data_IF_003892239374
#
_entry.id   IF_003892239374
#
_cell.length_a   1.000
_cell.length_b   1.000
_cell.length_c   1.000
_cell.angle_alpha   90.00
_cell.angle_beta   90.00
_cell.angle_gamma   90.00
#
_symmetry.space_group_name_H-M   'P 1'
#
loop_
_entity.id
_entity.type
_entity.pdbx_description
1 polymer ?
#
# COMPACT_ATOMS: atom_id res chain seq x y z
N UNK A 1 42.12 -27.50 20.07
CA UNK A 1 40.99 -27.74 20.25
C UNK A 1 40.12 -26.38 20.00
N UNK A 2 39.08 -25.96 19.13
CA UNK A 2 39.05 -24.97 18.59
C UNK A 2 37.25 -24.87 19.04
N UNK A 3 36.43 -24.40 19.85
CA UNK A 3 35.05 -24.10 20.29
C UNK A 3 34.42 -23.33 19.64
N UNK A 4 34.11 -22.93 18.03
CA UNK A 4 33.45 -21.37 17.71
C UNK A 4 32.58 -22.30 16.59
N UNK A 5 31.38 -21.12 16.39
CA UNK A 5 30.74 -21.48 15.58
C UNK A 5 31.31 -21.62 13.83
N UNK A 6 32.14 -22.68 13.61
CA UNK A 6 33.06 -23.16 12.90
C UNK A 6 32.53 -23.97 11.64
N UNK A 7 32.16 -23.48 10.53
CA UNK A 7 31.63 -24.54 9.25
C UNK A 7 32.46 -25.03 8.62
N UNK A 8 31.84 -26.27 8.36
CA UNK A 8 32.09 -27.56 7.91
C UNK A 8 32.51 -27.47 6.45
N UNK A 9 33.88 -27.52 5.92
CA UNK A 9 33.34 -27.14 4.05
C UNK A 9 34.28 -27.89 4.04
N UNK A 10 34.57 -28.40 2.61
CA UNK A 10 35.72 -29.56 1.96
C UNK A 10 37.22 -28.92 2.76
N UNK A 11 37.30 -27.56 1.77
CA UNK A 11 38.68 -26.68 1.89
C UNK A 11 38.92 -27.16 3.35
N UNK A 12 38.68 -27.04 4.40
CA UNK A 12 38.90 -27.12 6.01
C UNK A 12 39.17 -28.60 6.43
N UNK A 13 38.49 -29.65 6.03
CA UNK A 13 38.46 -30.52 6.07
C UNK A 13 40.10 -31.16 5.72
N UNK A 14 40.22 -30.67 4.80
CA UNK A 14 41.74 -31.29 4.38
C UNK A 14 43.16 -31.13 5.45
N UNK A 15 42.78 -30.18 5.60
CA UNK A 15 43.94 -29.91 7.01
C UNK A 15 43.06 -30.15 8.67
N UNK A 16 41.96 -30.04 8.91
CA UNK A 16 41.59 -30.27 9.76
C UNK A 16 40.66 -31.64 10.20
N UNK A 17 40.45 -31.89 11.24
CA UNK A 17 39.54 -32.95 11.60
C UNK A 17 37.89 -32.46 12.52
N UNK A 18 37.20 -32.31 12.02
CA UNK A 18 35.86 -32.14 12.31
C UNK A 18 35.26 -32.87 13.28
N UNK A 19 34.18 -32.67 14.29
CA UNK A 19 33.79 -33.69 15.18
C UNK A 19 32.11 -33.73 14.30
N UNK A 20 31.39 -33.79 14.68
CA UNK A 20 29.64 -34.32 14.72
C UNK A 20 29.08 -32.81 14.20
N UNK A 21 28.21 -32.54 13.70
CA UNK A 21 27.59 -31.50 13.65
C UNK A 21 27.00 -31.12 14.70
N UNK A 22 27.08 -29.82 15.77
CA UNK A 22 26.28 -29.87 17.03
C UNK A 22 24.92 -28.78 16.43
N UNK A 23 25.25 -28.11 15.00
CA UNK A 23 24.09 -27.33 14.37
C UNK A 23 24.29 -26.92 13.14
N UNK A 24 22.66 -27.71 12.72
CA UNK A 24 22.35 -27.43 11.43
C UNK A 24 21.73 -26.21 10.69
N UNK A 25 22.64 -24.90 9.96
CA UNK A 25 22.12 -23.84 9.48
C UNK A 25 22.64 -23.80 7.55
N UNK A 26 21.92 -23.27 7.28
CA UNK A 26 21.44 -22.88 5.97
C UNK A 26 22.20 -21.35 5.84
N UNK A 27 22.38 -20.86 4.39
CA UNK A 27 22.41 -19.32 3.53
C UNK A 27 20.94 -18.80 4.52
N UNK A 28 21.33 -17.54 4.83
CA UNK A 28 20.14 -16.91 4.83
C UNK A 28 20.12 -15.22 4.27
N UNK A 29 19.39 -14.63 4.33
CA UNK A 29 19.36 -13.37 3.52
C UNK A 29 18.40 -12.51 4.49
N UNK A 30 19.47 -11.16 4.52
CA UNK A 30 19.22 -10.24 5.27
C UNK A 30 18.64 -8.41 4.74
N UNK A 31 17.75 -8.15 4.71
CA UNK A 31 17.16 -7.22 4.54
C UNK A 31 16.38 -6.34 4.87
N UNK A 32 16.66 -5.01 4.87
CA UNK A 32 15.38 -3.87 5.46
C UNK A 32 14.80 -3.93 4.73
N UNK A 33 13.44 -4.30 5.88
CA UNK A 33 11.55 -4.25 5.87
C UNK A 33 11.37 -3.12 5.97
N UNK A 34 10.99 -2.95 4.24
CA UNK A 34 10.52 -1.45 3.67
C UNK A 34 9.91 -1.07 4.74
N UNK A 35 9.77 0.30 5.08
CA UNK A 35 8.86 0.95 5.80
C UNK A 35 7.60 1.30 5.13
N UNK A 36 6.21 0.61 5.70
CA UNK A 36 5.09 1.22 5.22
C UNK A 36 5.12 2.56 5.20
N UNK A 37 4.80 3.44 4.34
CA UNK A 37 4.53 4.34 4.03
C UNK A 37 2.99 5.09 3.83
N UNK A 38 2.35 4.31 4.75
CA UNK A 38 0.98 4.60 4.65
C UNK A 38 0.52 6.17 4.36
N UNK A 39 0.72 6.26 3.00
CA UNK A 39 0.56 8.31 2.86
C UNK A 39 -1.15 7.95 3.42
N UNK A 40 -1.39 9.21 3.89
CA UNK A 40 -2.94 9.64 4.18
C UNK A 40 -3.53 9.40 2.72
N UNK A 41 -2.99 9.91 1.74
CA UNK A 41 -3.55 9.58 0.05
C UNK A 41 -4.08 8.87 -0.38
N UNK A 42 -3.33 7.25 0.02
CA UNK A 42 -3.93 6.00 0.09
C UNK A 42 -5.18 5.62 0.04
N UNK A 43 -6.16 6.53 0.92
CA UNK A 43 -7.34 6.24 0.82
C UNK A 43 -8.33 7.16 -0.34
N UNK A 44 -7.42 8.04 -0.61
CA UNK A 44 -7.98 8.49 -2.03
C UNK A 44 -7.84 7.93 -3.34
N UNK A 45 -6.67 6.96 -3.05
CA UNK A 45 -6.31 5.80 -4.55
C UNK A 45 -7.17 4.98 -4.63
N UNK A 46 -8.35 4.75 -4.50
CA UNK A 46 -9.37 3.53 -4.76
C UNK A 46 -10.23 4.33 -5.91
N UNK A 47 -10.65 5.48 -5.99
CA UNK A 47 -10.72 6.71 -6.98
C UNK A 47 -9.89 7.49 -8.43
N UNK A 48 -9.89 7.04 -9.67
CA UNK A 48 -9.17 7.99 -10.06
C UNK A 48 -9.18 9.48 -9.85
N UNK A 49 -8.28 10.79 -9.75
CA UNK A 49 -8.42 12.00 -9.73
C UNK A 49 -9.73 12.60 -10.98
N UNK A 50 -10.02 11.94 -11.99
CA UNK A 50 -11.12 11.38 -12.73
C UNK A 50 -12.60 11.91 -12.34
N UNK A 51 -12.76 10.34 -11.62
CA UNK A 51 -14.08 10.31 -10.81
C UNK A 51 -14.44 10.76 -9.96
N UNK A 52 -13.36 11.23 -9.08
CA UNK A 52 -13.53 12.20 -8.27
C UNK A 52 -14.01 14.12 -8.60
N UNK A 53 -13.36 13.76 -9.63
CA UNK A 53 -13.84 15.46 -10.60
C UNK A 53 -15.31 14.97 -11.00
N UNK A 54 -15.90 13.83 -11.40
CA UNK A 54 -17.20 13.26 -12.14
C UNK A 54 -18.36 13.28 -10.99
N UNK A 55 -17.56 12.92 -9.87
CA UNK A 55 -18.55 12.67 -9.00
C UNK A 55 -18.90 14.14 -8.37
N UNK A 56 -17.87 15.07 -8.11
CA UNK A 56 -18.38 16.64 -7.49
C UNK A 56 -19.39 17.14 -8.83
N UNK A 57 -18.75 17.08 -10.32
CA UNK A 57 -19.92 17.85 -10.81
C UNK A 57 -21.09 16.83 -10.99
N UNK A 58 -21.15 16.01 -10.57
CA UNK A 58 -22.32 15.60 -10.68
C UNK A 58 -23.49 15.78 -9.99
N UNK A 59 -22.49 15.69 -8.47
CA UNK A 59 -23.49 16.73 -7.62
C UNK A 59 -24.32 18.01 -7.30
N UNK A 60 -23.24 18.76 -8.57
CA UNK A 60 -23.33 20.28 -8.86
C UNK A 60 -25.05 20.34 -10.33
N UNK A 61 -24.76 19.36 -10.99
CA UNK A 61 -25.47 19.30 -11.97
C UNK A 61 -26.97 18.95 -11.48
N UNK A 62 -26.94 17.43 -10.58
CA UNK A 62 -28.08 17.25 -9.25
C UNK A 62 -28.99 18.53 -8.86
N UNK A 63 -27.92 19.24 -8.19
CA UNK A 63 -28.60 20.30 -7.44
C UNK A 63 -28.73 21.41 -7.93
N UNK A 64 -28.60 21.73 -9.48
CA UNK A 64 -29.22 22.96 -10.21
C UNK A 64 -29.99 22.29 -11.16
N UNK A 65 -30.21 20.87 -11.16
CA UNK A 65 -31.47 20.66 -11.75
C UNK A 65 -32.92 20.61 -10.84
N UNK A 66 -32.38 20.17 -9.41
CA UNK A 66 -33.60 20.52 -8.37
C UNK A 66 -33.77 21.19 -8.42
N UNK A 67 -33.10 22.76 -8.18
CA UNK A 67 -33.25 24.14 -8.40
C UNK A 67 -34.43 24.62 -9.09
N UNK A 68 -33.84 24.41 -10.71
CA UNK A 68 -34.38 24.44 -11.98
C UNK A 68 -36.08 24.12 -11.87
N UNK A 69 -35.96 22.86 -11.24
CA UNK A 69 -37.50 22.15 -11.37
C UNK A 69 -38.28 22.38 -9.88
N UNK A 70 -37.75 23.14 -8.94
CA UNK A 70 -38.31 23.82 -7.66
C UNK A 70 -39.23 25.30 -8.61
N UNK A 71 -38.02 25.78 -9.21
CA UNK A 71 -38.02 27.18 -9.83
C UNK A 71 -39.36 26.91 -10.86
N UNK A 72 -39.51 26.30 -11.60
CA UNK A 72 -40.12 26.05 -12.96
C UNK A 72 -42.15 25.30 -12.24
N UNK A 73 -41.64 24.66 -11.10
CA UNK A 73 -42.92 23.57 -10.65
C UNK A 73 -44.43 24.87 -10.20
N UNK A 74 -45.10 24.94 -11.15
CA UNK A 74 -46.35 25.98 -10.84
C UNK A 74 -47.16 25.77 -9.45
N UNK A 75 -47.02 24.30 -9.51
CA UNK A 75 -48.08 24.48 -8.09
C UNK A 75 -47.20 25.26 -6.72
N UNK A 76 -45.70 25.00 -6.30
CA UNK A 76 -46.13 26.06 -4.93
C UNK A 76 -46.63 27.14 -4.91
N UNK A 77 -47.00 27.71 -6.63
CA UNK A 77 -48.03 29.25 -6.54
C UNK A 77 -49.24 29.33 -5.99
N UNK A 78 -49.75 27.47 -6.20
CA UNK A 78 -50.95 27.65 -5.96
C UNK A 78 -51.49 27.03 -4.89
N UNK A 79 -50.66 26.49 -4.12
CA UNK A 79 -51.16 26.42 -2.66
C UNK A 79 -50.85 27.58 -1.24
N UNK A 80 -50.51 28.23 -2.01
CA UNK A 80 -49.59 29.71 -1.27
C UNK A 80 -50.53 30.35 -0.69
N UNK A 81 -51.86 30.41 -2.01
CA UNK A 81 -52.73 31.77 -1.66
C UNK A 81 -53.69 31.62 -0.54
N UNK A 82 -53.51 30.19 0.44
CA UNK A 82 -54.69 29.80 1.25
C UNK A 82 -54.27 29.78 2.54
N UNK A 83 -53.04 29.84 2.78
CA UNK A 83 -52.87 29.98 4.09
C UNK A 83 -51.08 31.16 4.52
N UNK A 84 -52.16 32.13 5.30
CA UNK A 84 -51.70 33.11 6.13
C UNK A 84 -50.22 32.43 6.32
N UNK A 85 -48.96 33.90 6.34
CA UNK A 85 -48.24 33.90 7.09
C UNK A 85 -47.05 33.12 6.91
N UNK A 86 -46.16 32.56 6.21
CA UNK A 86 -44.88 32.71 6.70
C UNK A 86 -44.04 32.63 5.37
N UNK A 87 -42.67 33.55 5.16
CA UNK A 87 -41.84 33.59 4.14
C UNK A 87 -40.86 32.11 4.65
N UNK A 88 -41.62 31.25 4.45
CA UNK A 88 -41.09 29.96 4.59
C UNK A 88 -40.15 29.81 3.12
N UNK A 89 -39.12 30.47 2.26
CA UNK A 89 -38.53 30.71 1.65
C UNK A 89 -38.87 29.58 0.39
N UNK A 90 -38.63 29.65 -1.02
CA UNK A 90 -38.49 29.03 -1.88
C UNK A 90 -36.65 28.71 -1.40
N UNK A 91 -36.91 27.33 -2.49
CA UNK A 91 -35.68 25.95 -2.08
C UNK A 91 -34.34 26.84 -2.54
N UNK A 92 -33.86 27.60 -1.32
CA UNK A 92 -32.49 28.76 -2.42
C UNK A 92 -31.30 27.16 -2.79
N UNK A 93 -30.83 27.54 -3.87
CA UNK A 93 -29.80 26.97 -4.29
C UNK A 93 -28.60 26.58 -3.54
N UNK A 94 -28.31 27.39 -2.64
CA UNK A 94 -27.80 26.59 -1.05
C UNK A 94 -28.17 25.11 -0.49
N UNK A 95 -29.44 25.51 -0.27
CA UNK A 95 -30.73 24.24 0.55
C UNK A 95 -30.51 22.83 -0.37
N UNK A 96 -30.52 23.26 -1.88
CA UNK A 96 -30.71 22.07 -2.79
C UNK A 96 -29.22 21.42 -3.13
N UNK A 97 -28.07 22.40 -3.36
CA UNK A 97 -26.49 21.89 -2.81
C UNK A 97 -26.64 21.09 -1.82
N UNK A 98 -27.04 21.60 -0.42
CA UNK A 98 -26.53 21.07 0.42
C UNK A 98 -27.22 19.73 0.73
N UNK A 99 -28.45 19.61 0.12
CA UNK A 99 -29.04 18.69 0.47
C UNK A 99 -28.74 17.34 -0.56
N UNK A 100 -27.90 17.57 -1.76
CA UNK A 100 -27.31 16.57 -2.87
C UNK A 100 -26.04 15.85 -1.96
N UNK A 101 -25.38 17.18 -1.06
CA UNK A 101 -24.21 16.45 -0.65
C UNK A 101 -24.77 15.87 0.42
N UNK A 102 -25.97 15.91 1.25
CA UNK A 102 -26.27 15.77 2.37
C UNK A 102 -26.49 13.97 1.94
N UNK A 103 -27.56 13.76 1.23
CA UNK A 103 -27.64 12.24 0.42
C UNK A 103 -26.32 11.20 0.16
N UNK A 104 -25.19 12.00 -0.84
CA UNK A 104 -24.05 11.58 -1.06
C UNK A 104 -23.54 11.15 0.12
N UNK A 105 -23.05 11.80 1.21
CA UNK A 105 -22.47 11.85 2.15
C UNK A 105 -23.31 10.58 3.34
N UNK A 106 -24.70 10.40 2.85
CA UNK A 106 -25.64 9.11 3.74
C UNK A 106 -25.86 10.41 5.14
N UNK A 107 -25.57 11.90 5.22
CA UNK A 107 -25.91 12.95 6.01
C UNK A 107 -27.21 12.47 6.56
N UNK A 108 -27.76 12.91 7.35
CA UNK A 108 -29.12 12.83 7.89
C UNK A 108 -29.32 14.31 8.35
N UNK A 109 -29.21 15.07 7.80
CA UNK A 109 -29.18 16.96 7.61
C UNK A 109 -30.09 16.98 6.60
N UNK A 110 -31.46 17.42 6.49
CA UNK A 110 -32.53 17.89 5.81
C UNK A 110 -33.26 18.82 6.32
N UNK A 111 -32.45 20.28 5.81
CA UNK A 111 -32.94 21.41 6.10
C UNK A 111 -33.24 21.55 4.40
N UNK A 112 -34.29 20.95 3.88
CA UNK A 112 -35.22 21.46 2.84
C UNK A 112 -35.71 20.22 1.90
N UNK A 113 -36.57 20.05 2.08
CA UNK A 113 -37.26 18.21 1.66
C UNK A 113 -37.63 19.16 -0.10
N UNK A 114 -37.53 18.47 -0.76
CA UNK A 114 -37.77 18.66 -2.24
C UNK A 114 -39.36 18.36 -1.83
N UNK A 115 -40.81 20.09 -2.11
CA UNK A 115 -41.95 19.94 -1.68
C UNK A 115 -42.59 18.85 -3.46
N UNK A 116 -42.25 18.89 -4.29
CA UNK A 116 -42.53 18.88 -5.70
C UNK A 116 -42.61 17.61 -6.01
N UNK A 117 -43.45 16.57 -6.84
CA UNK A 117 -43.27 15.28 -6.91
C UNK A 117 -41.89 14.94 -7.63
N UNK A 118 -42.04 15.69 -8.71
CA UNK A 118 -40.52 15.34 -9.97
C UNK A 118 -39.37 15.78 -9.16
N UNK A 119 -39.30 16.38 -8.24
CA UNK A 119 -38.17 16.05 -7.19
C UNK A 119 -37.98 15.45 -6.31
N UNK A 120 -39.04 14.64 -5.48
CA UNK A 120 -39.16 13.53 -4.86
C UNK A 120 -38.30 12.31 -6.12
N UNK A 121 -39.12 11.81 -6.54
CA UNK A 121 -38.35 11.04 -8.17
C UNK A 121 -37.27 11.32 -7.97
N UNK A 122 -36.83 12.44 -8.60
CA UNK A 122 -34.98 12.83 -9.01
C UNK A 122 -34.41 12.86 -7.52
N UNK A 123 -34.69 12.89 -6.01
CA UNK A 123 -34.12 12.33 -4.79
C UNK A 123 -33.96 11.29 -4.96
N UNK A 124 -34.81 10.42 -4.99
CA UNK A 124 -34.96 8.52 -4.73
C UNK A 124 -34.03 8.40 -5.95
N UNK A 125 -34.05 8.66 -6.86
CA UNK A 125 -33.00 8.39 -8.12
C UNK A 125 -31.63 8.89 -7.38
N UNK A 126 -31.34 9.66 -7.12
CA UNK A 126 -30.17 10.53 -6.58
C UNK A 126 -29.47 9.87 -5.47
N UNK A 127 -30.43 9.26 -4.52
CA UNK A 127 -29.99 8.69 -3.34
C UNK A 127 -29.31 6.64 -3.89
N UNK A 128 -30.30 6.41 -5.03
CA UNK A 128 -29.91 5.05 -5.37
C UNK A 128 -28.56 5.29 -6.22
N UNK A 129 -28.19 6.57 -6.50
CA UNK A 129 -26.85 6.42 -7.75
C UNK A 129 -26.11 7.09 -6.70
N UNK A 130 -25.98 7.93 -5.57
CA UNK A 130 -25.31 8.01 -4.27
C UNK A 130 -24.76 6.36 -3.23
N UNK A 131 -26.20 5.55 -3.12
CA UNK A 131 -25.45 4.09 -2.89
C UNK A 131 -24.83 3.55 -3.61
N UNK A 132 -24.96 3.22 -4.74
CA UNK A 132 -23.98 2.61 -5.89
C UNK A 132 -22.45 3.44 -5.82
N UNK A 133 -22.41 4.76 -5.91
CA UNK A 133 -21.18 5.15 -5.64
C UNK A 133 -20.37 4.73 -4.47
N UNK A 134 -20.82 4.69 -3.60
CA UNK A 134 -20.27 4.50 -2.00
C UNK A 134 -19.92 2.85 -2.17
N UNK A 135 -21.02 1.86 -2.75
CA UNK A 135 -20.64 0.81 -2.24
C UNK A 135 -19.60 -0.08 -3.56
N UNK A 136 -19.62 0.69 -4.53
CA UNK A 136 -18.11 1.12 -5.53
C UNK A 136 -17.42 1.28 -4.77
N UNK A 137 -16.99 2.68 -4.21
CA UNK A 137 -15.61 2.87 -3.90
C UNK A 137 -15.14 1.80 -2.34
N UNK A 138 -16.33 1.71 -1.79
CA UNK A 138 -16.13 0.28 -0.48
C UNK A 138 -15.42 -0.88 -1.00
N UNK A 139 -16.23 -1.56 -1.95
CA UNK A 139 -15.41 -2.49 -2.67
C UNK A 139 -14.12 -2.38 -3.51
N UNK A 140 -13.63 -1.40 -4.09
CA UNK A 140 -12.56 -0.97 -4.96
C UNK A 140 -11.77 -0.43 -3.70
N UNK A 141 -11.57 0.22 -2.60
CA UNK A 141 -10.90 0.38 -1.25
C UNK A 141 -10.39 -1.15 -1.20
N UNK A 142 -11.50 -2.14 -0.35
CA UNK A 142 -11.40 -3.56 -0.09
C UNK A 142 -10.10 -4.51 -1.11
N UNK A 143 -10.79 -4.26 -2.05
CA UNK A 143 -10.03 -5.35 -3.55
C UNK A 143 -8.54 -4.66 -3.04
N UNK A 144 -8.28 -2.95 -3.07
CA UNK A 144 -6.90 -2.52 -2.55
C UNK A 144 -6.27 -2.87 -1.83
N UNK A 145 -6.72 -3.36 -0.55
CA UNK A 145 -6.35 -3.73 1.06
C UNK A 145 -5.61 -5.19 0.51
N UNK A 146 -6.78 -5.81 0.00
CA UNK A 146 -6.32 -7.08 -0.24
C UNK A 146 -5.22 -7.50 -1.43
N UNK A 147 -5.02 -6.47 -1.98
CA UNK A 147 -4.01 -6.77 -3.53
C UNK A 147 -2.74 -5.63 -2.63
N UNK A 148 -2.65 -5.08 -1.66
CA UNK A 148 -1.13 -4.37 -1.16
C UNK A 148 -0.55 -5.95 -0.84
N UNK A 149 0.10 -6.38 -1.89
CA UNK A 149 0.91 -7.34 -1.75
C UNK A 149 2.37 -6.66 -0.82
N UNK A 150 2.78 -6.74 0.30
CA UNK A 150 4.29 -6.44 0.87
C UNK A 150 5.24 -6.59 -0.05
N UNK A 151 5.92 -6.29 -0.52
CA UNK A 151 7.29 -6.59 -1.45
C UNK A 151 7.56 -7.56 -1.07
N UNK A 152 8.02 -8.24 -1.90
CA UNK A 152 8.15 -9.90 -2.03
C UNK A 152 9.08 -10.07 -1.06
N UNK A 153 9.35 -10.97 0.24
CA UNK A 153 10.44 -11.63 -0.03
C UNK A 153 11.16 -11.60 -0.31
N UNK A 154 12.59 -11.87 -0.54
CA UNK A 154 13.15 -12.70 -1.61
C UNK A 154 12.98 -13.97 -1.41
N UNK A 155 12.83 -14.75 -2.45
CA UNK A 155 12.36 -16.33 -2.73
C UNK A 155 13.39 -17.10 -2.18
N UNK A 156 14.60 -17.05 -2.14
CA UNK A 156 15.71 -17.54 -1.49
C UNK A 156 16.95 -17.00 -2.63
N UNK A 157 18.34 -17.91 -3.03
CA UNK A 157 19.24 -17.73 -3.44
C UNK A 157 18.80 -18.14 -5.10
N UNK A 158 17.86 -18.64 -5.47
CA UNK A 158 17.54 -18.63 -6.37
C UNK A 158 16.46 -17.58 -7.10
N UNK A 159 16.33 -16.35 -6.36
CA UNK A 159 15.40 -15.24 -6.57
C UNK A 159 16.15 -14.51 -7.70
N UNK A 160 15.36 -14.49 -9.10
CA UNK A 160 15.87 -13.86 -10.22
C UNK A 160 16.49 -12.35 -10.07
N UNK A 161 15.86 -11.70 -9.06
CA UNK A 161 16.50 -10.56 -8.40
C UNK A 161 17.84 -10.77 -7.84
N UNK A 162 18.16 -11.60 -7.48
CA UNK A 162 19.60 -12.01 -6.72
C UNK A 162 20.33 -12.09 -8.25
N UNK A 163 20.59 -13.09 -8.89
CA UNK A 163 21.18 -13.57 -9.96
C UNK A 163 21.04 -12.22 -10.92
N UNK A 164 20.21 -11.94 -11.13
CA UNK A 164 20.39 -10.56 -11.91
C UNK A 164 20.53 -9.20 -11.05
N UNK A 165 21.69 -8.80 -10.68
CA UNK A 165 21.74 -8.03 -9.63
C UNK A 165 21.56 -6.49 -10.61
N UNK A 166 20.15 -6.28 -10.54
CA UNK A 166 19.40 -4.92 -10.81
C UNK A 166 20.30 -3.80 -10.21
N UNK A 167 20.34 -2.92 -10.63
CA UNK A 167 21.47 -1.54 -10.44
C UNK A 167 21.10 -1.19 -9.14
N UNK A 168 19.61 -1.51 -8.05
CA UNK A 168 18.63 -1.02 -7.34
C UNK A 168 18.98 -2.66 -5.72
N UNK A 169 20.08 -3.32 -6.31
CA UNK A 169 19.92 -4.12 -4.94
C UNK A 169 21.22 -4.59 -5.19
N UNK A 170 21.97 -4.53 -3.88
CA UNK A 170 23.33 -4.23 -3.79
C UNK A 170 23.73 -5.40 -2.86
N UNK A 171 24.14 -6.95 -2.80
CA UNK A 171 24.48 -7.68 -2.47
C UNK A 171 26.11 -7.88 -1.83
N UNK A 172 26.29 -8.56 -1.17
CA UNK A 172 27.47 -8.67 0.32
C UNK A 172 27.63 -9.75 1.08
N UNK A 173 28.67 -10.13 1.51
CA UNK A 173 28.74 -11.02 2.31
C UNK A 173 30.02 -10.29 3.36
N UNK A 174 30.58 -11.25 4.26
CA UNK A 174 31.55 -11.15 5.12
C UNK A 174 32.86 -11.98 4.20
N UNK A 175 34.08 -11.25 4.02
CA UNK A 175 35.38 -11.72 3.05
C UNK A 175 35.96 -12.67 4.31
N UNK A 176 36.15 -13.58 3.21
CA UNK A 176 36.89 -14.91 4.46
C UNK A 176 35.86 -15.93 5.13
N UNK A 177 34.75 -15.72 5.00
CA UNK A 177 33.46 -15.90 5.85
C UNK A 177 33.14 -17.90 5.08
N UNK A 178 32.96 -18.44 5.50
CA UNK A 178 32.14 -19.39 4.80
C UNK A 178 31.25 -19.57 3.62
N UNK A 179 30.58 -18.51 3.63
CA UNK A 179 29.64 -17.91 2.16
C UNK A 179 30.49 -17.65 1.22
N UNK A 180 31.51 -16.54 1.68
CA UNK A 180 32.33 -15.83 0.39
C UNK A 180 33.15 -17.27 -0.08
N UNK A 181 33.42 -18.26 0.43
CA UNK A 181 34.37 -19.67 -0.07
C UNK A 181 33.09 -20.46 -0.98
N UNK A 182 31.71 -20.21 0.00
CA UNK A 182 30.52 -21.46 -1.03
C UNK A 182 30.57 -20.45 -2.35
N UNK A 183 30.58 -18.96 -2.81
CA UNK A 183 30.19 -18.28 -4.10
C UNK A 183 31.09 -18.29 -4.58
N UNK A 184 32.29 -18.01 -4.42
CA UNK A 184 33.71 -18.25 -4.81
C UNK A 184 33.87 -19.60 -5.46
N UNK A 185 33.23 -20.64 -5.10
CA UNK A 185 33.22 -22.02 -5.25
C UNK A 185 32.50 -22.27 -6.27
N UNK A 186 31.25 -21.99 -6.68
CA UNK A 186 29.80 -22.12 -7.45
C UNK A 186 29.79 -21.25 -9.09
N UNK A 187 30.09 -21.92 -9.97
CA UNK A 187 30.66 -21.02 -11.19
C UNK A 187 28.82 -20.40 -11.51
N UNK A 188 27.49 -21.19 -11.13
CA UNK A 188 27.05 -20.51 -11.44
C UNK A 188 26.37 -19.30 -11.31
N UNK A 189 27.14 -18.68 -9.91
CA UNK A 189 27.33 -17.48 -9.06
C UNK A 189 28.09 -16.97 -9.39
N UNK A 190 29.18 -16.87 -10.39
CA UNK A 190 29.91 -16.04 -10.55
C UNK A 190 29.87 -14.72 -11.02
N UNK A 191 28.74 -14.48 -11.73
CA UNK A 191 28.42 -12.93 -11.79
C UNK A 191 27.97 -12.47 -10.93
N UNK A 192 27.12 -12.89 -9.60
CA UNK A 192 26.58 -12.84 -8.38
C UNK A 192 28.17 -12.63 -7.82
N UNK A 193 29.00 -13.36 -7.30
CA UNK A 193 30.37 -13.07 -6.54
C UNK A 193 30.84 -11.65 -7.09
N UNK A 194 30.86 -11.62 -8.39
CA UNK A 194 31.76 -10.19 -8.87
C UNK A 194 31.32 -9.00 -8.18
N UNK A 195 30.08 -8.67 -8.02
CA UNK A 195 29.04 -7.63 -7.57
C UNK A 195 29.09 -7.97 -6.11
N UNK A 196 29.45 -8.78 -6.04
CA UNK A 196 29.19 -9.36 -4.17
C UNK A 196 30.95 -8.78 -3.91
N UNK A 197 31.96 -9.15 -4.18
CA UNK A 197 33.29 -8.88 -3.95
C UNK A 197 33.66 -7.36 -4.21
N UNK A 198 32.76 -6.65 -4.60
CA UNK A 198 33.25 -5.07 -4.49
C UNK A 198 32.93 -4.19 -3.15
N UNK A 199 31.44 -4.69 -2.69
CA UNK A 199 30.72 -4.38 -1.59
C UNK A 199 31.15 -5.36 -0.16
N UNK A 200 31.70 -6.23 -0.51
CA UNK A 200 31.89 -7.16 1.04
C UNK A 200 32.51 -6.29 2.23
N UNK A 201 32.10 -6.95 3.45
CA UNK A 201 32.39 -6.36 4.31
C UNK A 201 33.61 -7.14 4.87
N UNK A 202 33.86 -6.21 6.18
CA UNK A 202 35.02 -7.16 7.24
C UNK A 202 34.68 -8.01 8.15
N UNK A 203 33.57 -7.09 8.71
CA UNK A 203 32.70 -8.14 9.40
C UNK A 203 31.58 -8.00 9.91
N UNK A 204 31.13 -8.95 10.42
CA UNK A 204 29.50 -9.05 10.29
C UNK A 204 28.51 -8.01 10.82
N UNK A 205 28.91 -7.51 12.03
CA UNK A 205 28.44 -6.41 12.77
C UNK A 205 28.37 -4.95 11.87
N UNK A 206 29.53 -4.79 11.65
CA UNK A 206 29.55 -3.53 10.46
C UNK A 206 28.02 -3.91 9.32
N UNK A 207 28.42 -4.85 8.72
CA UNK A 207 27.47 -5.27 7.95
C UNK A 207 25.96 -4.93 8.37
N UNK A 208 25.35 -5.63 9.83
CA UNK A 208 24.13 -5.36 10.47
C UNK A 208 23.47 -4.47 10.54
N UNK A 209 24.60 -3.53 11.16
CA UNK A 209 24.65 -1.88 11.04
C UNK A 209 24.29 -1.14 10.14
N UNK A 210 25.01 -1.10 9.38
CA UNK A 210 24.49 -0.71 7.36
C UNK A 210 23.55 -0.81 7.20
N UNK A 211 22.67 -2.25 7.24
CA UNK A 211 21.27 -2.40 6.80
C UNK A 211 20.39 -2.15 7.59
N UNK A 212 20.71 -1.91 9.22
CA UNK A 212 19.67 -0.92 9.91
C UNK A 212 19.38 0.44 9.63
N UNK A 213 21.07 0.98 9.53
CA UNK A 213 20.52 2.43 8.86
C UNK A 213 19.90 2.84 8.05
N UNK A 214 20.06 1.29 6.34
CA UNK A 214 19.54 1.59 5.50
C UNK A 214 20.00 2.49 4.50
N UNK A 215 21.69 2.40 4.75
CA UNK A 215 22.71 3.45 3.81
C UNK A 215 22.18 3.04 2.34
N UNK A 216 21.85 1.59 2.48
CA UNK A 216 21.81 1.01 0.97
C UNK A 216 20.78 0.07 0.92
N UNK A 217 20.19 -0.63 -0.68
CA UNK A 217 18.98 -1.76 -0.38
C UNK A 217 20.37 -2.59 -0.51
N UNK A 218 21.20 -2.53 0.29
CA UNK A 218 21.98 -4.14 0.63
C UNK A 218 21.25 -5.10 1.16
N UNK A 219 21.78 -6.35 0.62
CA UNK A 219 21.43 -7.78 0.92
C UNK A 219 22.76 -8.34 1.66
N UNK A 220 22.70 -8.56 3.21
CA UNK A 220 23.95 -9.66 3.68
C UNK A 220 23.27 -10.96 3.67
N UNK A 221 24.44 -11.97 2.57
CA UNK A 221 24.29 -13.28 3.06
C UNK A 221 24.95 -14.03 4.29
N UNK A 222 24.94 -14.54 4.79
CA UNK A 222 25.01 -15.11 6.27
C UNK A 222 24.44 -16.38 6.26
N UNK A 223 25.28 -17.61 6.90
CA UNK A 223 24.85 -18.71 7.70
C UNK A 223 24.13 -18.63 9.21
N UNK A 224 24.98 -17.00 10.26
CA UNK A 224 24.54 -17.67 11.11
C UNK A 224 23.43 -16.17 11.32
N UNK A 225 23.35 -15.14 10.90
CA UNK A 225 22.02 -14.50 11.06
C UNK A 225 20.86 -14.75 11.97
N UNK A 226 20.25 -15.92 11.35
CA UNK A 226 18.78 -15.97 12.56
C UNK A 226 19.09 -16.40 13.47
N UNK A 227 20.06 -16.51 14.28
CA UNK A 227 20.56 -16.40 15.31
C UNK A 227 20.65 -15.25 16.49
N UNK A 228 21.16 -14.22 15.39
CA UNK A 228 21.12 -13.10 16.25
C UNK A 228 20.42 -12.08 16.25
N UNK A 229 19.47 -12.76 15.73
CA UNK A 229 18.14 -11.53 15.43
C UNK A 229 17.08 -12.22 16.98
N UNK A 230 17.19 -12.82 17.16
CA UNK A 230 16.19 -13.67 18.17
C UNK A 230 16.83 -13.41 19.60
N UNK A 231 17.02 -12.32 20.07
CA UNK A 231 16.53 -11.63 21.30
C UNK A 231 15.41 -10.26 21.73
#
# INVERSE_FOLDING_TARGET
>A
MIVAPLTINPERAEFIEFSKPFKYQGITILEKKPSRSSTLVSFLQPFSNTLWILVMVSVHVVALVLYLLDRFSPFGRFKLANTDGTEEDALNLSSAIWFAWGVLLNSGIGEGTPRSFSARVLGMVWAGFAMIIVASYTANLAAFLVLERPKTKLTGINDARLRNTMENLTCATVKGSAVDMYFRRQVELSNMYRTMESNNYNTAEQAIEDVKIGYDNSIILNFRLKGFLGS
#
